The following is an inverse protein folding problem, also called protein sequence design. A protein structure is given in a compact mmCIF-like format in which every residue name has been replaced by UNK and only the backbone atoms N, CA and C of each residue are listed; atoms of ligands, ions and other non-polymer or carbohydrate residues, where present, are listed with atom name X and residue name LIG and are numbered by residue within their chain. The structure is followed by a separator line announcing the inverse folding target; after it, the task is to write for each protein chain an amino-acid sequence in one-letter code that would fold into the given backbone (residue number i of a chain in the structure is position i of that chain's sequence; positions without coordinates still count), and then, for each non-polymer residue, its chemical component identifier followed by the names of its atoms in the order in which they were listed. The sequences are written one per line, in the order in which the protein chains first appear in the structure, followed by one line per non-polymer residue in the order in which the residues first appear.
data_IF_752245383267
#
_entry.id   IF_752245383267
#
_cell.length_a   1.000
_cell.length_b   1.000
_cell.length_c   1.000
_cell.angle_alpha   90.00
_cell.angle_beta   90.00
_cell.angle_gamma   90.00
#
_symmetry.space_group_name_H-M   'P 1'
#
loop_
_entity.id
_entity.type
_entity.pdbx_description
1 polymer ?
#
# COMPACT_ATOMS: atom_id res chain seq x y z
N UNK A 1 87.01 -20.45 -26.46
CA UNK A 1 86.48 -19.25 -25.95
C UNK A 1 85.21 -19.44 -26.65
N UNK A 2 84.19 -19.54 -25.46
CA UNK A 2 82.72 -20.48 -25.60
C UNK A 2 82.13 -19.12 -25.35
N UNK A 3 81.34 -18.70 -26.83
CA UNK A 3 80.42 -17.96 -26.60
C UNK A 3 78.67 -18.69 -26.63
N UNK A 4 78.30 -18.62 -26.01
CA UNK A 4 76.97 -19.11 -25.33
C UNK A 4 75.43 -18.34 -25.99
N UNK A 5 74.94 -19.26 -26.84
CA UNK A 5 73.75 -18.65 -27.59
C UNK A 5 72.15 -18.79 -26.54
N UNK A 6 72.43 -17.69 -25.75
CA UNK A 6 70.81 -17.89 -24.81
C UNK A 6 69.80 -17.48 -25.67
N UNK A 7 69.27 -18.47 -26.29
CA UNK A 7 67.79 -18.59 -26.65
C UNK A 7 66.33 -18.30 -25.82
N UNK A 8 66.40 -17.19 -25.94
CA UNK A 8 64.92 -16.94 -24.89
C UNK A 8 63.47 -17.62 -25.56
N UNK A 9 62.97 -18.27 -25.11
CA UNK A 9 61.82 -19.01 -25.01
C UNK A 9 61.25 -17.89 -24.71
N UNK A 10 60.47 -17.15 -25.49
CA UNK A 10 58.84 -15.83 -25.83
C UNK A 10 57.81 -17.61 -24.99
N UNK A 11 57.80 -17.27 -23.52
CA UNK A 11 56.16 -17.73 -23.19
C UNK A 11 55.13 -17.02 -23.81
N UNK A 12 54.27 -17.46 -24.51
CA UNK A 12 53.15 -17.06 -25.19
C UNK A 12 52.05 -17.58 -24.23
N UNK A 13 51.81 -16.66 -23.13
CA UNK A 13 50.64 -16.56 -21.96
C UNK A 13 49.30 -16.32 -22.84
N UNK A 14 49.11 -17.59 -23.22
CA UNK A 14 47.33 -17.49 -23.57
C UNK A 14 46.05 -17.05 -22.61
N UNK A 15 45.58 -16.05 -22.39
CA UNK A 15 44.89 -15.73 -21.43
C UNK A 15 43.11 -16.29 -21.89
N UNK A 16 43.27 -17.38 -21.63
CA UNK A 16 41.77 -18.33 -21.98
C UNK A 16 40.79 -17.44 -20.57
N UNK A 17 40.05 -16.80 -21.21
CA UNK A 17 38.85 -15.95 -21.25
C UNK A 17 38.23 -16.57 -20.76
N UNK A 18 37.98 -17.29 -19.23
CA UNK A 18 36.72 -18.40 -19.10
C UNK A 18 35.36 -17.44 -19.11
N UNK A 19 34.77 -16.95 -20.31
CA UNK A 19 33.43 -16.80 -20.09
C UNK A 19 32.49 -17.69 -19.29
N UNK A 20 32.68 -17.17 -17.82
CA UNK A 20 31.98 -17.87 -16.91
C UNK A 20 30.46 -17.76 -17.56
N UNK A 21 29.19 -19.14 -17.95
CA UNK A 21 28.06 -18.38 -17.85
C UNK A 21 27.62 -17.84 -16.79
N UNK A 22 26.84 -16.46 -16.98
CA UNK A 22 26.64 -15.64 -16.27
C UNK A 22 24.90 -16.27 -15.60
N UNK A 23 24.94 -16.29 -13.93
CA UNK A 23 24.13 -16.85 -13.47
C UNK A 23 22.87 -16.07 -14.54
N UNK A 24 22.14 -17.51 -15.09
CA UNK A 24 20.75 -17.29 -15.01
C UNK A 24 19.80 -16.28 -13.34
N UNK A 25 19.82 -15.02 -13.95
CA UNK A 25 18.57 -14.33 -12.81
C UNK A 25 17.71 -15.07 -13.38
N UNK A 26 17.46 -15.43 -11.90
CA UNK A 26 16.03 -16.61 -11.18
C UNK A 26 14.59 -15.19 -11.64
N UNK A 27 14.00 -15.77 -12.05
CA UNK A 27 12.84 -14.72 -12.65
C UNK A 27 11.41 -15.10 -11.76
N UNK A 28 11.43 -14.05 -10.75
CA UNK A 28 9.93 -13.55 -10.00
C UNK A 28 9.07 -13.99 -10.99
N UNK A 29 7.91 -14.43 -10.79
CA UNK A 29 6.34 -15.34 -11.35
C UNK A 29 5.56 -14.80 -10.20
N UNK A 30 4.44 -14.08 -10.36
CA UNK A 30 3.30 -13.87 -10.14
C UNK A 30 2.61 -15.50 -10.74
N UNK A 31 2.02 -16.11 -9.63
CA UNK A 31 1.14 -17.38 -9.87
C UNK A 31 -0.11 -16.46 -9.83
N UNK A 32 -0.76 -16.20 -8.59
CA UNK A 32 -1.75 -15.22 -8.70
C UNK A 32 -1.62 -14.40 -7.48
N UNK A 33 -2.60 -13.00 -7.92
CA UNK A 33 -2.72 -12.08 -6.49
C UNK A 33 -3.82 -11.35 -6.37
N UNK A 34 -4.59 -11.55 -5.48
CA UNK A 34 -5.76 -10.76 -5.23
C UNK A 34 -6.01 -9.82 -4.49
N UNK A 35 -7.05 -8.94 -4.71
CA UNK A 35 -7.80 -8.06 -3.64
C UNK A 35 -9.28 -8.14 -3.09
N UNK A 36 -9.60 -8.42 -1.79
CA UNK A 36 -10.51 -8.29 -0.86
C UNK A 36 -11.13 -7.50 -0.64
N UNK A 37 -12.24 -7.04 -0.69
CA UNK A 37 -12.65 -5.14 -0.75
C UNK A 37 -14.27 -6.15 0.40
N UNK A 38 -14.31 -6.31 1.47
CA UNK A 38 -15.66 -6.36 2.32
C UNK A 38 -16.45 -7.88 1.87
N UNK A 39 -15.43 -8.44 1.85
CA UNK A 39 -16.13 -9.67 1.60
C UNK A 39 -16.06 -10.20 -0.05
N UNK A 40 -15.94 -9.63 -0.70
CA UNK A 40 -15.50 -9.48 -2.19
C UNK A 40 -14.67 -9.80 -2.79
N UNK A 41 -13.62 -10.63 -2.30
CA UNK A 41 -12.49 -11.43 -3.52
C UNK A 41 -12.76 -11.26 -5.14
N UNK A 42 -11.28 -10.89 -5.35
CA UNK A 42 -11.15 -10.89 -6.95
C UNK A 42 -10.06 -10.93 -7.15
N UNK A 43 -9.57 -12.22 -7.73
CA UNK A 43 -8.29 -12.95 -8.17
C UNK A 43 -7.76 -11.84 -9.79
N UNK A 44 -6.41 -12.04 -9.88
CA UNK A 44 -5.75 -11.33 -11.52
C UNK A 44 -6.68 -12.87 -12.44
N UNK A 45 -6.21 -13.96 -11.81
CA UNK A 45 -6.88 -15.21 -12.77
C UNK A 45 -8.14 -15.24 -13.20
N UNK A 46 -9.19 -14.28 -12.57
CA UNK A 46 -10.50 -14.81 -12.68
C UNK A 46 -10.79 -14.35 -14.04
N UNK A 47 -10.00 -12.94 -14.43
CA UNK A 47 -10.10 -12.52 -15.57
C UNK A 47 -11.41 -11.32 -15.62
N UNK A 48 -11.41 -10.94 -14.47
CA UNK A 48 -12.87 -9.78 -14.05
C UNK A 48 -11.59 -8.60 -13.78
N UNK A 49 -12.63 -7.85 -14.01
CA UNK A 49 -11.72 -6.26 -13.84
C UNK A 49 -11.75 -5.74 -12.03
N UNK A 50 -11.00 -5.83 -11.62
CA UNK A 50 -10.90 -5.60 -10.04
C UNK A 50 -11.66 -4.32 -10.12
N UNK A 51 -12.78 -3.73 -8.29
CA UNK A 51 -13.43 -2.75 -7.59
C UNK A 51 -12.73 -1.25 -8.41
N UNK A 52 -13.88 -0.28 -8.93
CA UNK A 52 -13.07 0.32 -8.95
C UNK A 52 -11.84 1.92 -8.37
N UNK A 53 -12.08 0.92 -6.96
CA UNK A 53 -11.39 1.66 -5.94
C UNK A 53 -10.16 1.46 -6.26
N UNK A 54 -9.36 0.40 -7.12
CA UNK A 54 -8.07 -0.34 -7.45
C UNK A 54 -7.53 0.43 -8.20
N UNK A 55 -6.53 0.80 -8.00
CA UNK A 55 -5.36 1.32 -9.08
C UNK A 55 -4.26 0.75 -9.04
N UNK A 56 -3.67 0.51 -10.41
CA UNK A 56 -2.59 -0.57 -10.90
C UNK A 56 -1.72 0.00 -11.61
N UNK A 57 -2.18 1.25 -11.66
CA UNK A 57 -0.71 1.73 -12.80
C UNK A 57 0.43 1.66 -12.23
N UNK A 58 1.32 2.03 -11.25
CA UNK A 58 2.14 1.63 -10.51
C UNK A 58 2.40 0.11 -10.22
N UNK A 59 2.13 -0.54 -10.29
CA UNK A 59 2.16 -2.10 -10.43
C UNK A 59 2.43 -2.52 -11.68
N UNK A 60 3.78 -3.68 -11.72
CA UNK A 60 4.26 -4.02 -13.26
C UNK A 60 3.83 -5.85 -12.74
N UNK A 61 2.75 -5.90 -13.94
CA UNK A 61 2.36 -7.30 -13.73
C UNK A 61 3.07 -8.44 -14.50
N UNK A 62 3.85 -7.76 -15.08
CA UNK A 62 5.39 -8.51 -15.53
C UNK A 62 6.54 -8.61 -14.78
N UNK A 63 6.59 -8.35 -14.05
CA UNK A 63 7.53 -8.37 -12.90
C UNK A 63 7.07 -8.79 -11.41
N UNK A 64 5.71 -8.54 -11.27
CA UNK A 64 5.30 -8.47 -10.14
C UNK A 64 5.41 -7.60 -8.89
N UNK A 65 5.99 -6.78 -9.08
CA UNK A 65 6.50 -5.73 -8.46
C UNK A 65 6.05 -4.10 -8.58
N UNK A 66 6.36 -3.33 -7.44
CA UNK A 66 5.43 -1.97 -7.59
C UNK A 66 4.56 -1.45 -6.99
N UNK A 67 3.34 -1.16 -6.85
CA UNK A 67 2.14 -0.36 -5.92
C UNK A 67 1.21 -0.79 -5.80
N UNK A 68 0.31 -1.31 -5.56
CA UNK A 68 -1.46 -1.35 -5.43
C UNK A 68 -1.64 -0.36 -4.65
N UNK A 69 -2.27 0.65 -5.23
CA UNK A 69 -3.41 1.74 -4.29
C UNK A 69 -4.83 1.93 -4.51
N UNK A 70 -5.45 1.77 -3.06
CA UNK A 70 -6.92 2.15 -3.43
C UNK A 70 -7.34 3.39 -2.53
N UNK A 71 -8.46 4.28 -2.92
CA UNK A 71 -8.93 5.62 -2.80
C UNK A 71 -10.36 5.19 -2.28
N UNK A 72 -10.51 5.58 -0.68
CA UNK A 72 -11.64 5.46 -0.73
C UNK A 72 -12.41 6.15 0.23
N UNK A 73 -13.96 7.04 -0.48
CA UNK A 73 -14.38 8.05 0.18
C UNK A 73 -16.15 7.89 0.65
N UNK A 74 -16.42 6.88 0.98
CA UNK A 74 -17.56 6.44 0.99
C UNK A 74 -17.86 6.45 2.76
N UNK A 75 -18.76 6.75 3.53
CA UNK A 75 -18.76 6.88 4.59
C UNK A 75 -19.02 5.29 4.93
N UNK A 76 -18.62 4.42 5.88
CA UNK A 76 -18.59 3.39 6.36
C UNK A 76 -17.21 2.52 6.96
N UNK A 77 -17.87 1.58 7.19
CA UNK A 77 -16.68 0.38 7.85
C UNK A 77 -15.78 -0.37 6.49
N UNK A 78 -14.77 -0.79 6.54
CA UNK A 78 -13.77 -1.44 5.53
C UNK A 78 -13.08 -2.38 6.15
N UNK A 79 -13.15 -3.66 5.99
CA UNK A 79 -11.95 -4.40 5.61
C UNK A 79 -11.35 -4.53 4.07
N UNK A 80 -9.90 -5.17 4.07
CA UNK A 80 -9.31 -4.38 2.87
C UNK A 80 -8.14 -5.65 2.59
N UNK A 81 -8.13 -6.61 2.03
CA UNK A 81 -6.79 -7.27 2.23
C UNK A 81 -6.18 -7.67 0.45
N UNK A 82 -4.82 -7.73 0.37
CA UNK A 82 -4.62 -8.00 -0.96
C UNK A 82 -3.67 -9.57 -0.34
N UNK A 83 -3.70 -10.58 -1.27
CA UNK A 83 -3.07 -11.44 -1.28
C UNK A 83 -1.94 -11.59 -2.57
N UNK A 84 -1.38 -12.75 -2.47
CA UNK A 84 -0.05 -12.40 -2.70
C UNK A 84 0.84 -13.84 -3.30
N UNK A 85 0.30 -14.44 -4.31
CA UNK A 85 1.10 -16.44 -4.61
C UNK A 85 2.02 -16.04 -5.70
N UNK A 86 3.80 -15.58 -5.24
CA UNK A 86 4.98 -15.63 -6.03
C UNK A 86 5.64 -16.74 -6.48
N UNK A 87 6.17 -16.70 -7.22
CA UNK A 87 6.46 -17.88 -7.59
C UNK A 87 8.55 -17.99 -7.80
N UNK A 88 9.53 -18.28 -7.18
CA UNK A 88 11.23 -18.16 -7.60
C UNK A 88 11.39 -19.23 -8.40
N UNK A 89 11.00 -18.87 -9.74
CA UNK A 89 12.10 -19.70 -10.68
C UNK A 89 11.58 -21.28 -10.55
N UNK A 90 10.53 -21.83 -10.43
CA UNK A 90 10.01 -22.66 -10.37
C UNK A 90 10.65 -23.88 -11.03
N UNK A 91 10.36 -24.00 -12.66
CA UNK A 91 10.58 -24.59 -13.51
C UNK A 91 12.29 -25.32 -13.32
N UNK A 92 12.89 -24.35 -12.40
CA UNK A 92 14.88 -24.82 -11.94
C UNK A 92 14.90 -24.91 -10.59
N UNK A 93 13.90 -24.35 -9.62
CA UNK A 93 14.18 -24.37 -8.40
C UNK A 93 12.79 -25.22 -7.71
N UNK A 94 12.27 -25.37 -8.04
CA UNK A 94 10.60 -25.60 -7.02
C UNK A 94 10.19 -24.74 -6.24
N UNK A 95 8.96 -24.97 -6.24
CA UNK A 95 8.57 -24.27 -4.74
C UNK A 95 8.45 -24.87 -3.39
N UNK A 96 8.81 -26.19 -3.36
CA UNK A 96 8.53 -26.75 -1.97
C UNK A 96 10.09 -26.15 -0.57
N UNK A 97 10.54 -25.11 -1.41
CA UNK A 97 11.86 -24.52 -0.81
C UNK A 97 11.83 -22.96 -0.48
N UNK A 98 10.89 -22.63 0.08
CA UNK A 98 10.61 -20.92 -0.07
C UNK A 98 10.16 -21.65 1.39
N UNK A 99 10.32 -20.16 2.10
CA UNK A 99 9.37 -19.36 3.16
C UNK A 99 9.35 -18.38 3.56
N UNK A 100 8.52 -17.61 4.46
CA UNK A 100 8.10 -16.64 5.10
C UNK A 100 8.89 -15.84 6.12
N UNK A 101 9.03 -14.11 6.32
CA UNK A 101 9.27 -14.02 7.10
C UNK A 101 9.09 -12.61 7.72
N UNK A 102 8.44 -12.42 9.38
CA UNK A 102 8.00 -11.04 9.91
C UNK A 102 9.21 -10.23 9.87
N UNK A 103 8.86 -8.77 9.59
CA UNK A 103 9.28 -7.63 10.61
C UNK A 103 8.78 -6.45 11.01
N UNK A 104 9.14 -6.28 11.83
CA UNK A 104 8.68 -5.33 12.35
C UNK A 104 7.06 -5.58 13.52
N UNK A 105 6.41 -4.41 14.03
CA UNK A 105 5.37 -5.17 14.14
C UNK A 105 4.13 -4.33 13.44
N UNK A 106 2.92 -5.47 13.20
CA UNK A 106 2.11 -4.73 12.51
C UNK A 106 1.01 -3.58 13.19
N UNK A 107 0.83 -2.91 12.23
CA UNK A 107 -0.05 -1.60 12.99
C UNK A 107 -1.26 -1.94 13.57
N UNK A 108 -2.01 -1.06 14.83
CA UNK A 108 -3.38 -0.99 14.70
C UNK A 108 -4.27 -1.43 13.60
N UNK A 109 -5.21 -2.51 13.49
CA UNK A 109 -5.84 -3.10 12.41
C UNK A 109 -5.17 -3.24 11.47
N UNK A 110 -3.97 -3.79 10.96
CA UNK A 110 -3.39 -4.08 9.87
C UNK A 110 -3.00 -5.82 10.36
N UNK A 111 -3.74 -6.47 9.79
CA UNK A 111 -3.75 -8.15 9.51
C UNK A 111 -3.21 -8.46 8.30
N UNK A 112 -2.16 -9.67 8.88
CA UNK A 112 -1.16 -10.13 7.88
C UNK A 112 -1.05 -12.02 7.96
N UNK A 113 -0.60 -12.13 6.94
CA UNK A 113 -0.81 -13.80 7.06
C UNK A 113 0.51 -14.27 6.30
N UNK A 114 1.20 -15.67 6.24
CA UNK A 114 1.69 -16.06 5.38
C UNK A 114 1.44 -17.84 5.83
N UNK A 115 1.45 -17.89 4.76
CA UNK A 115 1.03 -19.63 4.77
C UNK A 115 1.07 -20.32 3.11
N UNK A 116 0.81 -21.88 3.46
CA UNK A 116 0.67 -22.21 2.11
C UNK A 116 -0.26 -22.16 1.10
N UNK A 117 -0.72 -21.78 -0.09
CA UNK A 117 -1.43 -21.36 -0.90
C UNK A 117 -2.97 -21.90 -0.49
N UNK A 118 -2.94 -23.13 -0.36
CA UNK A 118 -3.81 -24.01 -0.22
C UNK A 118 -3.97 -25.28 -0.98
N UNK A 119 -3.23 -25.66 -1.47
CA UNK A 119 -3.45 -26.83 -2.13
C UNK A 119 -2.59 -28.26 -1.63
N UNK A 120 -2.46 -27.86 0.18
CA UNK A 120 -1.73 -29.32 0.89
C UNK A 120 -2.77 -28.60 2.62
N UNK A 121 -2.10 -27.61 3.06
CA UNK A 121 -2.42 -27.54 4.60
C UNK A 121 -2.95 -26.07 5.00
N UNK A 122 -2.71 -24.91 3.99
CA UNK A 122 -2.75 -23.68 4.18
C UNK A 122 -3.84 -23.10 4.15
N UNK A 123 -4.71 -22.19 4.82
CA UNK A 123 -5.84 -21.56 5.20
C UNK A 123 -6.14 -19.86 4.72
N UNK A 124 -4.43 -19.39 4.48
CA UNK A 124 -4.65 -18.35 3.72
C UNK A 124 -5.90 -18.07 2.82
N UNK A 125 -5.57 -18.43 1.79
CA UNK A 125 -6.82 -17.98 0.81
C UNK A 125 -8.31 -18.29 1.49
N UNK A 126 -8.42 -18.63 2.44
CA UNK A 126 -9.73 -18.64 3.07
C UNK A 126 -10.16 -17.68 3.91
N UNK A 127 -8.87 -17.46 4.85
CA UNK A 127 -9.04 -16.06 5.66
C UNK A 127 -8.98 -15.35 4.52
N UNK A 128 -8.20 -14.99 3.65
CA UNK A 128 -8.57 -13.95 2.42
C UNK A 128 -9.60 -13.49 2.04
N UNK A 129 -10.57 -14.07 1.68
CA UNK A 129 -11.70 -14.48 0.95
C UNK A 129 -12.74 -14.21 2.32
N UNK A 130 -12.58 -14.29 3.86
CA UNK A 130 -13.15 -14.05 4.45
C UNK A 130 -13.07 -12.80 5.39
N UNK A 131 -11.68 -12.20 5.13
CA UNK A 131 -11.34 -10.84 5.65
C UNK A 131 -10.99 -11.19 7.02
N UNK A 132 -10.55 -12.53 7.38
CA UNK A 132 -9.98 -13.13 8.80
C UNK A 132 -8.41 -13.28 8.93
N UNK A 133 -7.30 -12.71 8.35
CA UNK A 133 -6.22 -13.19 8.19
C UNK A 133 -5.92 -13.23 9.52
N UNK A 134 -4.61 -14.11 9.98
CA UNK A 134 -4.59 -14.29 11.45
C UNK A 134 -3.68 -14.30 12.44
N UNK A 135 -3.08 -13.38 11.47
CA UNK A 135 -1.14 -12.72 11.80
C UNK A 135 -0.41 -13.99 12.38
N UNK A 136 -0.75 -14.76 11.64
CA UNK A 136 0.47 -16.03 11.87
C UNK A 136 1.62 -16.26 10.47
N UNK A 137 2.80 -17.32 11.09
CA UNK A 137 3.54 -17.16 9.74
C UNK A 137 3.44 -19.24 10.22
N UNK A 138 2.88 -19.46 9.12
CA UNK A 138 2.96 -21.18 8.86
C UNK A 138 4.29 -22.09 8.52
N UNK A 139 4.89 -21.24 7.43
CA UNK A 139 5.89 -21.11 6.76
C UNK A 139 7.20 -21.00 6.91
N UNK A 140 7.95 -20.99 8.59
CA UNK A 140 9.39 -19.96 9.05
C UNK A 140 9.68 -21.25 7.99
N UNK A 141 11.55 -20.27 8.29
CA UNK A 141 12.63 -21.03 8.11
C UNK A 141 12.96 -21.86 9.10
N UNK A 142 13.36 -22.96 7.71
CA UNK A 142 13.77 -24.37 8.67
C UNK A 142 12.25 -25.47 8.42
N UNK A 143 11.11 -25.00 8.04
CA UNK A 143 9.88 -25.84 7.81
C UNK A 143 9.48 -25.25 6.19
N UNK A 144 10.13 -24.99 5.13
CA UNK A 144 9.99 -24.75 4.04
C UNK A 144 8.84 -25.36 2.83
N UNK A 145 8.15 -24.78 2.47
CA UNK A 145 7.11 -25.40 1.61
C UNK A 145 6.83 -23.90 0.44
N UNK A 146 5.55 -24.11 -0.57
CA UNK A 146 5.01 -23.34 -1.15
C UNK A 146 4.48 -21.90 -0.27
N UNK A 147 4.92 -20.40 -0.75
CA UNK A 147 4.30 -19.64 0.25
C UNK A 147 3.21 -18.30 -0.84
N UNK A 148 2.74 -18.13 -0.11
CA UNK A 148 1.49 -17.21 0.14
C UNK A 148 1.73 -16.13 0.94
N UNK A 149 1.01 -15.21 0.80
CA UNK A 149 1.59 -13.77 1.17
C UNK A 149 -0.02 -12.68 1.44
N UNK A 150 -0.63 -12.83 2.75
CA UNK A 150 -1.52 -11.71 2.50
C UNK A 150 -1.22 -10.29 3.88
N UNK A 151 -1.66 -9.53 3.18
CA UNK A 151 -1.84 -8.08 4.10
C UNK A 151 -3.22 -7.87 4.40
N UNK A 152 -3.53 -7.10 5.26
CA UNK A 152 -4.88 -6.49 5.38
C UNK A 152 -4.92 -5.23 6.23
N UNK A 153 -6.19 -4.72 6.66
CA UNK A 153 -6.21 -3.28 6.98
C UNK A 153 -8.12 -3.15 7.41
N UNK A 154 -8.23 -2.69 8.20
CA UNK A 154 -9.76 -2.86 8.95
C UNK A 154 -9.42 -0.79 9.27
N UNK A 155 -10.88 -0.33 8.71
CA UNK A 155 -11.20 0.87 9.50
C UNK A 155 -12.29 1.42 8.83
N UNK A 156 -12.45 2.61 9.42
CA UNK A 156 -14.43 3.50 9.09
C UNK A 156 -13.61 4.30 8.48
N UNK A 157 -14.73 5.23 8.00
CA UNK A 157 -14.54 6.39 7.16
C UNK A 157 -15.72 7.71 7.70
N UNK A 158 -15.36 8.00 8.29
CA UNK A 158 -16.24 9.52 8.77
C UNK A 158 -16.82 10.23 7.92
N UNK A 159 -17.59 11.22 7.77
CA UNK A 159 -18.24 12.31 6.71
C UNK A 159 -16.94 13.01 6.29
N UNK A 160 -17.08 13.44 5.07
CA UNK A 160 -15.80 14.11 4.46
C UNK A 160 -14.46 13.14 4.89
N UNK A 161 -14.18 12.28 4.95
CA UNK A 161 -12.78 11.68 5.07
C UNK A 161 -12.67 11.13 3.79
N UNK A 162 -11.24 11.03 3.66
CA UNK A 162 -10.72 9.96 2.61
C UNK A 162 -9.39 8.95 2.98
N UNK A 163 -9.39 7.90 2.56
CA UNK A 163 -8.44 6.78 3.10
C UNK A 163 -7.63 6.62 1.40
N UNK A 164 -6.22 5.84 1.68
CA UNK A 164 -6.12 5.76 0.88
C UNK A 164 -4.48 5.07 1.61
N UNK A 165 -5.33 3.28 1.00
CA UNK A 165 -4.94 2.44 1.17
C UNK A 165 -3.42 2.05 0.16
N UNK A 166 -2.10 1.42 0.20
CA UNK A 166 -1.36 1.32 -0.83
C UNK A 166 -0.67 0.05 -0.06
N UNK A 167 -0.98 -1.14 -1.01
CA UNK A 167 0.32 -2.17 -0.67
C UNK A 167 1.53 -2.16 -1.94
N UNK A 168 2.79 -2.31 -1.25
CA UNK A 168 4.28 -1.59 -1.82
C UNK A 168 4.95 -3.10 -2.03
N UNK A 169 4.98 -3.67 -3.20
CA UNK A 169 5.98 -4.86 -3.19
C UNK A 169 7.21 -4.84 -4.15
N UNK A 170 8.58 -5.06 -3.21
CA UNK A 170 9.81 -4.60 -3.53
C UNK A 170 10.90 -5.50 -3.71
N UNK A 171 11.77 -5.55 -4.35
CA UNK A 171 13.02 -7.23 -4.54
C UNK A 171 14.00 -6.31 -3.56
N UNK A 172 13.64 -5.41 -2.86
CA UNK A 172 14.86 -4.81 -1.97
C UNK A 172 13.83 -4.47 -0.51
N UNK A 173 14.95 -4.78 0.49
CA UNK A 173 14.57 -4.67 2.06
C UNK A 173 14.14 -3.69 2.51
N UNK A 174 12.83 -3.45 2.64
CA UNK A 174 12.24 -2.16 3.84
C UNK A 174 13.38 -1.53 4.93
N UNK A 175 13.69 -0.85 4.85
CA UNK A 175 14.77 0.09 5.95
C UNK A 175 14.33 0.08 7.66
N UNK A 176 12.59 -0.16 7.42
CA UNK A 176 12.18 -0.10 8.50
C UNK A 176 10.69 -0.07 8.20
N UNK A 177 9.48 -0.50 9.57
CA UNK A 177 8.21 -0.32 9.41
C UNK A 177 7.97 -1.84 9.46
N UNK A 178 6.57 -1.88 9.15
CA UNK A 178 6.51 -3.82 9.12
C UNK A 178 6.50 -4.03 7.96
N UNK A 179 6.91 -5.03 7.53
CA UNK A 179 6.71 -5.97 6.47
C UNK A 179 6.68 -7.30 6.36
N UNK A 180 6.57 -8.15 5.33
CA UNK A 180 5.90 -9.36 5.20
C UNK A 180 7.52 -9.63 3.98
N UNK A 181 8.43 -10.69 4.25
CA UNK A 181 9.41 -11.23 3.31
C UNK A 181 8.71 -12.54 2.86
N UNK A 182 8.92 -13.14 1.52
CA UNK A 182 9.14 -14.51 0.84
C UNK A 182 10.50 -14.90 0.33
N UNK A 183 10.96 -15.67 0.67
CA UNK A 183 12.67 -15.83 0.36
C UNK A 183 12.59 -17.40 0.07
N UNK A 184 13.72 -17.40 -0.98
CA UNK A 184 14.00 -18.47 -1.61
C UNK A 184 15.44 -18.94 -1.39
N UNK A 185 16.04 -19.63 -0.65
CA UNK A 185 17.48 -19.16 0.22
C UNK A 185 18.00 -20.13 -1.06
N UNK A 186 17.87 -21.23 -2.32
CA UNK A 186 18.57 -21.47 -3.20
C UNK A 186 18.44 -20.84 -4.63
N UNK A 187 17.75 -20.16 -4.68
CA UNK A 187 18.20 -19.10 -5.70
C UNK A 187 18.64 -18.04 -5.12
N UNK A 188 18.83 -17.51 -3.88
CA UNK A 188 18.87 -16.54 -3.02
C UNK A 188 18.02 -14.94 -3.22
N UNK A 189 16.67 -15.30 -3.84
CA UNK A 189 15.62 -14.01 -3.88
C UNK A 189 14.99 -13.97 -2.53
N UNK A 190 14.51 -13.08 -2.76
CA UNK A 190 13.64 -12.50 -1.79
C UNK A 190 12.84 -11.18 -2.45
N UNK A 191 11.84 -11.36 -2.02
CA UNK A 191 10.43 -10.58 -2.42
C UNK A 191 9.43 -9.45 -0.79
N UNK A 192 9.32 -8.76 -0.90
CA UNK A 192 8.97 -8.02 0.40
C UNK A 192 7.60 -7.12 0.20
N UNK A 193 6.84 -7.72 1.10
CA UNK A 193 5.13 -6.83 1.26
C UNK A 193 5.00 -5.87 2.21
N UNK A 194 4.56 -4.42 2.32
CA UNK A 194 4.42 -3.86 2.79
C UNK A 194 3.21 -2.90 2.31
N UNK A 195 2.97 -2.55 3.85
CA UNK A 195 0.81 -1.15 3.43
C UNK A 195 1.37 -0.30 4.46
N UNK A 196 0.90 0.70 3.96
CA UNK A 196 0.65 1.75 4.55
C UNK A 196 -1.34 2.62 4.22
N UNK A 197 -1.74 2.70 5.46
CA UNK A 197 -3.16 3.34 5.05
C UNK A 197 -3.08 4.83 5.91
N UNK A 198 -3.67 5.87 5.23
CA UNK A 198 -3.61 7.01 5.67
C UNK A 198 -5.28 7.50 5.44
N UNK A 199 -5.36 7.85 6.07
CA UNK A 199 -7.27 8.82 6.08
C UNK A 199 -6.88 10.41 6.37
N UNK A 200 -7.37 10.78 5.82
CA UNK A 200 -7.52 12.41 5.36
C UNK A 200 -8.91 12.72 5.43
N UNK A 201 -9.09 14.01 6.34
CA UNK A 201 -10.33 15.23 6.27
C UNK A 201 -10.45 15.93 5.54
N UNK A 202 -11.06 16.44 4.75
CA UNK A 202 -11.32 17.17 4.01
C UNK A 202 -11.71 18.23 4.75
N UNK A 203 -11.27 19.80 5.18
CA UNK A 203 -11.63 20.86 5.33
C UNK A 203 -12.76 20.91 5.63
N UNK A 204 -13.74 20.88 7.06
CA UNK A 204 -15.16 21.45 6.99
C UNK A 204 -15.41 23.11 6.02
N UNK A 205 -16.21 23.39 5.46
CA UNK A 205 -16.61 24.25 4.95
C UNK A 205 -16.63 25.24 6.00
N UNK A 206 -15.65 26.56 5.98
CA UNK A 206 -15.82 27.88 7.49
C UNK A 206 -17.18 28.43 6.72
N UNK A 207 -18.54 28.19 6.87
CA UNK A 207 -19.27 29.00 6.97
C UNK A 207 -19.16 30.72 7.33
N UNK A 208 -18.66 31.33 6.61
CA UNK A 208 -18.22 32.76 6.76
C UNK A 208 -19.70 33.10 8.46
N UNK A 209 -19.38 33.36 8.87
CA UNK A 209 -19.94 33.98 9.89
C UNK A 209 -20.85 35.01 9.06
N UNK A 210 -22.08 35.41 9.46
CA UNK A 210 -22.93 36.12 8.99
C UNK A 210 -22.54 37.46 9.64
N UNK A 211 -21.92 38.54 9.29
CA UNK A 211 -21.49 39.47 9.74
C UNK A 211 -22.02 40.49 10.93
N UNK A 212 -22.37 39.63 12.17
CA UNK A 212 -23.39 39.97 12.88
C UNK A 212 -23.14 41.02 13.79
N UNK A 213 -21.82 41.38 14.13
CA UNK A 213 -21.28 42.83 14.23
C UNK A 213 -22.03 43.63 12.81
N UNK A 214 -21.49 43.51 11.82
CA UNK A 214 -22.02 44.32 10.79
C UNK A 214 -23.89 44.93 11.08
N UNK A 215 -24.67 43.13 11.32
CA UNK A 215 -25.98 43.57 11.45
C UNK A 215 -26.29 44.47 12.67
N UNK A 216 -25.56 44.13 13.66
CA UNK A 216 -25.89 45.02 15.48
C UNK A 216 -25.02 46.15 14.54
N UNK A 217 -24.27 46.34 14.25
CA UNK A 217 -23.98 47.76 13.86
C UNK A 217 -24.88 48.94 12.96
N UNK A 218 -25.85 48.15 12.04
CA UNK A 218 -26.44 48.59 11.07
C UNK A 218 -27.88 49.01 11.63
N UNK A 219 -28.15 47.86 12.40
CA UNK A 219 -29.65 47.87 13.28
C UNK A 219 -29.25 48.96 14.78
N UNK A 220 -28.21 48.94 15.26
CA UNK A 220 -28.05 50.40 16.32
C UNK A 220 -27.74 51.84 15.52
N UNK A 221 -27.14 51.77 14.16
CA UNK A 221 -27.88 53.00 13.56
C UNK A 221 -28.55 53.17 13.47
N UNK A 222 -29.75 52.59 12.35
CA UNK A 222 -31.13 52.78 12.21
C UNK A 222 -31.90 53.65 13.73
N UNK A 223 -31.62 52.89 14.80
CA UNK A 223 -31.98 53.11 16.26
C UNK A 223 -31.53 54.46 16.63
N UNK A 224 -30.57 54.94 16.78
CA UNK A 224 -29.76 55.83 16.96
C UNK A 224 -30.40 57.33 15.33
N UNK A 225 -30.52 56.65 14.76
CA UNK A 225 -31.32 57.54 13.64
C UNK A 225 -32.88 58.20 13.81
N UNK A 226 -33.63 56.71 13.72
CA UNK A 226 -34.84 57.03 13.95
C UNK A 226 -35.54 57.72 14.79
N UNK A 227 -35.23 57.94 16.19
CA UNK A 227 -35.24 58.83 17.42
C UNK A 227 -35.74 60.37 17.29
N UNK A 228 -35.65 61.10 16.26
CA UNK A 228 -35.56 62.75 16.33
C UNK A 228 -36.95 63.02 15.07
N UNK A 229 -37.71 62.43 15.61
CA UNK A 229 -38.73 62.33 13.87
C UNK A 229 -40.05 62.62 15.05
N UNK A 230 -40.35 63.47 15.86
CA UNK A 230 -41.54 63.83 17.14
C UNK A 230 -41.27 64.94 18.02
N UNK A 231 -41.38 65.95 17.87
CA UNK A 231 -42.17 66.91 18.54
C UNK A 231 -41.70 68.65 17.74
N UNK A 232 -42.39 68.59 16.73
CA UNK A 232 -42.74 70.49 16.67
C UNK A 232 -43.35 70.88 15.75
N UNK A 233 -44.81 70.78 16.63
CA UNK A 233 -46.25 71.72 16.18
C UNK A 233 -46.61 72.30 16.91
N UNK A 234 -45.92 73.80 16.25
CA UNK A 234 -47.23 74.96 15.69
C UNK A 234 -47.54 75.52 17.00
N UNK A 235 -46.97 76.81 17.74
CA UNK A 235 -48.11 77.38 18.91
C UNK A 235 -48.86 78.34 17.73
N UNK A 236 -49.99 79.53 18.77
CA UNK A 236 -50.57 79.92 18.24
C UNK A 236 -50.24 81.29 19.38
N UNK A 237 -49.89 82.73 19.18
CA UNK A 237 -50.20 83.54 20.15
C UNK A 237 -51.45 84.74 19.96
N UNK A 238 -52.09 85.09 21.31
CA UNK A 238 -53.33 85.49 21.04
C UNK A 238 -53.73 86.12 22.36
N UNK A 239 -53.43 86.98 23.62
CA UNK A 239 -53.81 88.61 22.60
C UNK A 239 -54.92 89.55 23.70
N UNK A 240 -54.34 89.64 24.85
CA UNK A 240 -54.85 90.53 25.24
C UNK A 240 -55.76 90.36 26.36
#
# INVERSE_FOLDING_TARGET
MFAKKVTGKMISMLFCFSLLPGAAQATLIVEDFGININGNGILNSDGVPFQAEVDLAAYNATTGLGSIAMTFSVVGSYAVDAFFDYEFSEGSNSYLNEYGSVSGSAASNQSWEIDEPGFVFGDIFDNWQFNDLDNSNAIPAGSEDDVAVALGWDFDLLVNETATLTFDITDFSPSSGFFLAHSDPDSNENVYFSSSLVITQAPTPTIPEPGTISLMLAGLFWFLFSGSAAFNHHGVSRGL
#
